data_IF_963950562778
#
_entry.id   IF_963950562778
#
_cell.length_a   1.000
_cell.length_b   1.000
_cell.length_c   1.000
_cell.angle_alpha   90.00
_cell.angle_beta   90.00
_cell.angle_gamma   90.00
#
_symmetry.space_group_name_H-M   'P 1'
#
loop_
_entity.id
_entity.type
_entity.pdbx_description
1 polymer ?
#
# COMPACT_ATOMS: atom_id res chain seq x y z
N UNK A 1 64.92 -10.53 -54.35
CA UNK A 1 63.77 -11.15 -55.28
C UNK A 1 62.94 -10.34 -55.94
N UNK A 2 62.40 -10.75 -56.89
CA UNK A 2 61.08 -9.44 -57.27
C UNK A 2 59.77 -10.55 -57.65
N UNK A 3 58.83 -10.35 -56.91
CA UNK A 3 57.28 -9.51 -57.65
C UNK A 3 56.79 -10.74 -58.51
N UNK A 4 55.08 -11.11 -57.62
CA UNK A 4 54.57 -11.95 -58.27
C UNK A 4 53.35 -11.08 -57.70
N UNK A 5 52.60 -10.10 -58.14
CA UNK A 5 51.61 -9.23 -57.61
C UNK A 5 50.76 -8.55 -58.56
N UNK A 6 50.64 -8.75 -59.60
CA UNK A 6 49.93 -8.04 -60.58
C UNK A 6 48.51 -8.89 -61.11
N UNK A 7 48.70 -10.44 -60.51
CA UNK A 7 47.27 -11.32 -61.00
C UNK A 7 45.83 -11.13 -60.13
N UNK A 8 46.05 -11.09 -58.65
CA UNK A 8 44.92 -10.88 -57.85
C UNK A 8 44.08 -9.38 -58.10
N UNK A 9 44.52 -8.40 -58.57
CA UNK A 9 43.73 -7.48 -58.78
C UNK A 9 42.69 -7.47 -59.38
N UNK A 10 42.76 -8.01 -60.78
CA UNK A 10 41.18 -8.58 -61.72
C UNK A 10 40.28 -9.02 -60.79
N UNK A 11 40.66 -10.34 -59.93
CA UNK A 11 39.69 -11.24 -59.60
C UNK A 11 38.80 -10.57 -58.27
N UNK A 12 39.56 -9.54 -57.60
CA UNK A 12 39.06 -8.58 -56.54
C UNK A 12 38.12 -8.21 -57.11
N UNK A 13 38.52 -7.14 -58.38
CA UNK A 13 37.61 -6.21 -58.87
C UNK A 13 35.85 -6.79 -59.46
N UNK A 14 36.04 -8.34 -60.44
CA UNK A 14 35.09 -8.70 -60.40
C UNK A 14 33.93 -8.88 -59.37
N UNK A 15 34.74 -9.72 -58.04
CA UNK A 15 34.26 -9.82 -56.70
C UNK A 15 33.58 -8.72 -55.83
N UNK A 16 34.11 -7.78 -56.01
CA UNK A 16 33.34 -6.53 -55.69
C UNK A 16 32.59 -5.95 -56.38
N UNK A 17 32.64 -5.85 -57.81
CA UNK A 17 31.49 -5.73 -58.79
C UNK A 17 30.52 -6.80 -58.59
N UNK A 18 30.59 -7.72 -58.25
CA UNK A 18 29.34 -8.84 -58.13
C UNK A 18 28.80 -8.60 -56.45
N UNK A 19 29.63 -7.90 -55.53
CA UNK A 19 28.88 -8.13 -53.56
C UNK A 19 28.68 -6.77 -53.74
N UNK A 20 28.40 -5.54 -54.30
CA UNK A 20 28.73 -4.11 -53.94
C UNK A 20 26.97 -3.94 -53.94
N UNK A 21 25.60 -4.66 -55.29
CA UNK A 21 24.73 -4.55 -54.72
C UNK A 21 24.16 -4.87 -53.67
N UNK A 22 24.38 -6.32 -53.50
CA UNK A 22 24.45 -6.72 -52.16
C UNK A 22 24.38 -5.78 -50.89
N UNK A 23 25.87 -5.69 -50.45
CA UNK A 23 25.97 -4.01 -49.73
C UNK A 23 25.02 -3.52 -49.65
N UNK A 24 24.96 -2.74 -50.56
CA UNK A 24 23.78 -1.66 -50.96
C UNK A 24 22.89 -1.82 -50.65
N UNK A 25 22.40 -3.13 -51.15
CA UNK A 25 21.02 -3.20 -50.41
C UNK A 25 20.80 -4.28 -48.90
N UNK A 26 21.83 -4.86 -48.53
CA UNK A 26 21.63 -4.55 -47.17
C UNK A 26 21.84 -3.50 -46.15
N UNK A 27 22.74 -2.48 -46.66
CA UNK A 27 22.98 -1.41 -45.89
C UNK A 27 21.63 -0.86 -45.81
N UNK A 28 20.87 -0.51 -46.62
CA UNK A 28 19.46 0.03 -47.07
C UNK A 28 18.51 -0.51 -46.30
N UNK A 29 18.40 -1.77 -46.65
CA UNK A 29 17.30 -2.57 -45.87
C UNK A 29 17.57 -2.35 -44.14
N UNK A 30 18.98 -2.28 -43.38
CA UNK A 30 19.32 -2.00 -42.57
C UNK A 30 19.25 -0.09 -41.90
N UNK A 31 19.28 0.28 -43.06
CA UNK A 31 18.54 2.11 -42.37
C UNK A 31 17.01 1.95 -42.31
N UNK A 32 16.47 1.40 -43.39
CA UNK A 32 14.78 1.28 -43.48
C UNK A 32 14.49 0.57 -41.92
N UNK A 33 14.85 -0.54 -41.56
CA UNK A 33 14.10 -1.29 -40.27
C UNK A 33 14.78 -0.87 -39.53
N UNK A 34 15.76 -0.25 -38.93
CA UNK A 34 16.71 0.72 -38.18
C UNK A 34 15.18 1.65 -37.79
N UNK A 35 15.03 2.44 -38.97
CA UNK A 35 14.14 3.28 -38.17
C UNK A 35 12.87 3.25 -38.12
N UNK A 36 12.40 2.04 -38.26
CA UNK A 36 11.12 1.68 -38.51
C UNK A 36 11.13 1.35 -37.16
N UNK A 37 12.36 0.53 -36.48
CA UNK A 37 12.83 0.16 -35.15
C UNK A 37 12.83 0.91 -34.14
N UNK A 38 13.27 2.25 -34.68
CA UNK A 38 13.38 3.83 -33.78
C UNK A 38 12.02 4.08 -33.18
N UNK A 39 11.19 4.22 -34.33
CA UNK A 39 9.86 5.11 -34.22
C UNK A 39 8.98 3.89 -33.40
N UNK A 40 8.90 2.77 -33.85
CA UNK A 40 8.09 1.17 -32.87
C UNK A 40 8.35 1.58 -31.25
N UNK A 41 10.01 1.86 -30.77
CA UNK A 41 10.42 1.99 -29.53
C UNK A 41 9.47 3.26 -28.78
N UNK A 42 10.10 4.65 -29.87
CA UNK A 42 8.95 5.63 -29.40
C UNK A 42 7.75 5.33 -29.26
N UNK A 43 6.67 4.88 -29.68
CA UNK A 43 5.66 4.48 -29.76
C UNK A 43 5.47 3.65 -28.88
N UNK A 44 6.04 2.50 -28.37
CA UNK A 44 5.61 1.78 -27.47
C UNK A 44 6.21 2.88 -25.79
N UNK A 45 6.84 3.49 -25.80
CA UNK A 45 7.21 4.06 -24.35
C UNK A 45 5.84 5.13 -24.05
N UNK A 46 5.98 6.16 -25.49
CA UNK A 46 4.24 6.98 -25.23
C UNK A 46 3.41 6.41 -24.79
N UNK A 47 3.15 5.13 -25.56
CA UNK A 47 1.39 4.43 -25.32
C UNK A 47 1.90 3.96 -24.04
N UNK A 48 2.97 3.24 -22.80
CA UNK A 48 3.17 2.46 -22.07
C UNK A 48 2.80 4.27 -20.93
N UNK A 49 3.25 5.10 -21.38
CA UNK A 49 3.32 6.59 -20.07
C UNK A 49 1.91 7.12 -20.41
N UNK A 50 1.16 7.03 -21.66
CA UNK A 50 -0.43 7.27 -22.15
C UNK A 50 -1.33 6.24 -20.89
N UNK A 51 -1.11 4.99 -21.63
CA UNK A 51 -1.83 4.01 -20.53
C UNK A 51 -1.96 4.07 -19.10
N UNK A 52 -0.63 4.54 -18.57
CA UNK A 52 -0.32 4.33 -16.99
C UNK A 52 -1.46 5.94 -16.33
N UNK A 53 -0.81 7.01 -17.26
CA UNK A 53 -1.41 8.07 -16.87
C UNK A 53 -2.68 8.24 -16.62
N UNK A 54 -3.58 7.36 -18.06
CA UNK A 54 -5.06 7.29 -18.72
C UNK A 54 -5.56 7.15 -17.30
N UNK A 55 -5.16 5.20 -17.31
CA UNK A 55 -5.97 4.47 -16.35
C UNK A 55 -5.97 5.00 -14.99
N UNK A 56 -5.53 5.75 -14.55
CA UNK A 56 -5.50 6.75 -13.13
C UNK A 56 -6.66 7.82 -13.03
N UNK A 57 -6.98 8.00 -14.28
CA UNK A 57 -8.23 9.09 -14.39
C UNK A 57 -9.78 8.45 -15.35
N UNK A 58 -9.38 6.63 -14.96
CA UNK A 58 -10.94 6.05 -15.67
C UNK A 58 -12.59 6.58 -14.62
N UNK A 59 -11.95 6.70 -13.81
CA UNK A 59 -13.14 6.84 -12.69
C UNK A 59 -13.42 8.67 -12.91
N UNK A 60 -13.22 9.44 -13.55
CA UNK A 60 -13.48 10.78 -13.28
C UNK A 60 -13.88 11.28 -14.48
N UNK A 61 -13.82 10.06 -15.56
CA UNK A 61 -13.89 10.45 -17.37
C UNK A 61 -12.67 11.35 -17.76
N UNK A 62 -11.56 11.82 -17.24
CA UNK A 62 -10.73 12.44 -17.86
C UNK A 62 -9.40 11.56 -18.38
N UNK A 63 -9.28 10.40 -18.45
CA UNK A 63 -9.02 9.43 -18.93
C UNK A 63 -7.85 9.91 -20.39
N UNK A 64 -9.21 10.38 -21.43
CA UNK A 64 -8.75 10.63 -22.87
C UNK A 64 -7.82 11.61 -23.14
N UNK A 65 -8.29 12.79 -22.28
CA UNK A 65 -7.48 14.36 -22.76
C UNK A 65 -6.32 14.14 -21.43
N UNK A 66 -6.02 12.96 -20.87
CA UNK A 66 -4.73 12.64 -20.63
C UNK A 66 -3.72 12.12 -21.35
N UNK A 67 -4.47 10.99 -21.75
CA UNK A 67 -3.51 9.94 -22.80
C UNK A 67 -3.26 11.15 -23.96
N UNK A 68 -4.52 12.37 -24.31
CA UNK A 68 -3.57 13.08 -25.28
C UNK A 68 -2.50 14.28 -24.92
N UNK A 69 -2.63 14.50 -23.77
CA UNK A 69 -1.32 15.23 -23.12
C UNK A 69 -0.52 14.29 -23.08
N UNK A 70 -0.30 13.42 -22.83
CA UNK A 70 0.85 12.28 -22.72
C UNK A 70 1.52 11.96 -24.03
N UNK A 71 0.38 11.70 -24.77
CA UNK A 71 1.08 11.74 -26.33
C UNK A 71 1.66 12.44 -26.45
N UNK A 72 1.34 14.20 -26.77
CA UNK A 72 1.66 15.61 -27.20
C UNK A 72 3.15 15.57 -26.27
N UNK A 73 3.31 15.18 -24.94
CA UNK A 73 4.23 15.66 -24.53
C UNK A 73 6.01 14.50 -24.84
N UNK A 74 4.98 13.12 -25.27
CA UNK A 74 5.98 12.16 -25.79
C UNK A 74 6.83 12.69 -27.22
N UNK A 75 5.71 12.56 -27.88
CA UNK A 75 5.85 12.60 -29.23
C UNK A 75 5.56 13.87 -29.76
N UNK A 76 5.13 15.16 -29.78
CA UNK A 76 5.58 16.24 -30.41
C UNK A 76 6.84 16.09 -31.29
N UNK A 77 8.11 16.38 -31.21
CA UNK A 77 9.18 16.29 -31.74
C UNK A 77 9.22 15.86 -33.02
N UNK A 78 8.35 14.76 -32.81
CA UNK A 78 7.88 13.48 -34.11
C UNK A 78 6.58 13.61 -34.61
N UNK A 79 5.77 14.41 -34.40
CA UNK A 79 4.42 14.35 -34.86
C UNK A 79 3.65 15.49 -34.84
N UNK A 80 3.15 16.35 -35.56
CA UNK A 80 2.48 17.99 -35.38
C UNK A 80 1.05 17.73 -35.64
N UNK A 81 0.65 16.14 -36.15
CA UNK A 81 -0.57 16.33 -36.25
C UNK A 81 -1.43 14.51 -35.18
N UNK A 82 -2.26 14.73 -34.37
CA UNK A 82 -2.98 13.63 -33.68
C UNK A 82 -4.09 13.38 -33.84
N UNK A 83 -4.76 12.71 -34.64
CA UNK A 83 -6.28 11.52 -34.47
C UNK A 83 -6.75 10.91 -33.82
N UNK A 84 -7.82 10.88 -33.15
CA UNK A 84 -8.18 10.13 -31.69
C UNK A 84 -9.52 9.54 -32.27
N UNK A 85 -10.01 8.29 -32.40
CA UNK A 85 -10.78 7.69 -32.73
C UNK A 85 -11.11 6.89 -31.80
N UNK A 86 -12.67 7.01 -31.60
CA UNK A 86 -14.11 6.46 -30.74
C UNK A 86 -14.54 5.29 -31.39
N UNK A 87 -14.17 4.11 -30.21
CA UNK A 87 -15.05 2.53 -30.48
C UNK A 87 -14.30 1.83 -31.77
N UNK A 88 -15.00 0.45 -32.17
CA UNK A 88 -14.46 -0.41 -32.70
C UNK A 88 -13.50 0.14 -34.03
N UNK A 89 -13.64 1.27 -34.86
CA UNK A 89 -13.38 1.89 -36.21
C UNK A 89 -12.01 2.15 -35.94
N UNK A 90 -11.23 1.60 -35.41
CA UNK A 90 -9.49 2.07 -35.62
C UNK A 90 -8.87 1.59 -36.97
N UNK A 91 -8.89 2.80 -37.59
CA UNK A 91 -8.38 3.30 -38.95
C UNK A 91 -6.85 2.01 -39.47
N UNK A 92 -7.08 1.47 -40.81
CA UNK A 92 -5.54 1.10 -40.63
C UNK A 92 -4.86 1.61 -41.78
N UNK A 93 -5.00 3.20 -41.13
CA UNK A 93 -4.16 4.16 -42.48
C UNK A 93 -3.17 4.58 -41.56
N UNK A 94 -2.20 5.05 -41.71
CA UNK A 94 -0.73 5.34 -41.00
C UNK A 94 -0.33 6.49 -41.57
N UNK A 95 -1.21 7.64 -42.16
CA UNK A 95 -0.53 8.80 -43.24
C UNK A 95 -0.11 9.60 -41.36
N UNK A 96 -0.78 9.34 -40.62
CA UNK A 96 -0.98 9.94 -39.12
C UNK A 96 -0.67 9.57 -38.01
N UNK A 97 -0.02 10.03 -36.75
CA UNK A 97 -0.51 9.38 -35.79
C UNK A 97 -2.15 9.42 -35.55
N UNK A 98 -1.92 7.99 -35.26
CA UNK A 98 -3.52 7.91 -34.85
C UNK A 98 -3.48 7.11 -33.42
N UNK A 99 -4.09 7.24 -32.91
CA UNK A 99 -4.36 6.76 -31.03
C UNK A 99 -5.75 6.39 -30.66
N UNK A 100 -5.90 5.03 -30.10
CA UNK A 100 -7.69 4.46 -29.82
C UNK A 100 -7.32 4.55 -28.34
N UNK A 101 -8.38 4.58 -27.54
CA UNK A 101 -8.69 4.06 -25.88
C UNK A 101 -9.77 3.38 -25.90
N UNK A 102 -9.15 2.05 -25.40
CA UNK A 102 -10.59 1.18 -25.21
C UNK A 102 -10.49 0.90 -23.74
N UNK A 103 -11.82 1.32 -22.95
CA UNK A 103 -12.26 1.70 -21.62
C UNK A 103 -12.64 1.03 -21.12
N UNK A 104 -12.23 -0.70 -20.22
CA UNK A 104 -12.89 -1.22 -19.97
C UNK A 104 -13.09 -0.75 -18.17
N UNK A 105 -13.48 -1.68 -17.37
CA UNK A 105 -14.16 -1.26 -15.33
C UNK A 105 -13.05 -0.83 -15.08
N UNK A 106 -12.09 -1.75 -15.37
CA UNK A 106 -11.13 -1.53 -14.10
C UNK A 106 -9.33 -1.35 -15.68
N UNK A 107 -9.32 -1.06 -16.51
CA UNK A 107 -8.01 -1.21 -17.47
C UNK A 107 -8.63 -0.18 -19.08
N UNK A 108 -7.59 0.15 -19.13
CA UNK A 108 -7.25 0.89 -20.37
C UNK A 108 -6.35 0.56 -21.13
N UNK A 109 -6.51 0.15 -22.55
CA UNK A 109 -6.11 0.43 -23.43
C UNK A 109 -5.54 1.07 -24.42
N UNK A 110 -4.01 1.33 -24.70
CA UNK A 110 -3.69 2.52 -25.36
C UNK A 110 -3.07 2.23 -26.92
N UNK A 111 -3.97 2.33 -27.96
CA UNK A 111 -3.26 1.30 -29.24
C UNK A 111 -2.78 2.33 -29.96
N UNK A 112 -1.37 3.00 -30.46
CA UNK A 112 -1.19 3.70 -31.61
C UNK A 112 -0.43 3.59 -33.11
N UNK A 113 -0.93 4.01 -34.00
CA UNK A 113 -0.32 3.51 -35.19
C UNK A 113 0.49 4.43 -35.84
N UNK A 114 1.58 4.47 -36.61
CA UNK A 114 1.78 5.59 -37.57
C UNK A 114 2.83 4.99 -38.72
N UNK A 115 2.89 5.57 -39.97
CA UNK A 115 4.55 5.27 -40.80
C UNK A 115 5.59 5.88 -40.58
N UNK A 116 6.55 5.21 -41.36
CA UNK A 116 8.06 5.18 -41.57
C UNK A 116 8.83 5.99 -42.90
N UNK A 117 8.91 6.84 -43.39
CA UNK A 117 9.46 6.65 -44.59
C UNK A 117 10.29 5.95 -44.92
N UNK A 118 10.70 5.08 -45.98
CA UNK A 118 11.84 4.41 -46.73
C UNK A 118 12.44 4.91 -46.92
N UNK A 119 13.57 4.74 -46.90
CA UNK A 119 15.06 5.39 -47.81
C UNK A 119 15.59 4.11 -49.05
N UNK A 120 15.19 3.11 -48.25
CA UNK A 120 15.99 1.95 -49.55
C UNK A 120 14.44 1.44 -50.14
N UNK A 121 13.68 1.17 -49.80
CA UNK A 121 12.54 0.50 -50.07
C UNK A 121 11.69 1.01 -50.94
N UNK A 122 11.96 2.37 -51.02
CA UNK A 122 11.48 3.07 -51.72
C UNK A 122 11.86 2.78 -53.69
N UNK A 123 12.97 2.04 -53.80
CA UNK A 123 13.11 1.91 -54.77
C UNK A 123 12.29 1.06 -55.50
N UNK A 124 11.62 0.25 -54.66
CA UNK A 124 10.80 -1.27 -54.72
C UNK A 124 9.43 -1.07 -55.03
N UNK A 125 9.06 0.67 -55.00
CA UNK A 125 7.58 1.07 -54.81
C UNK A 125 7.02 0.85 -53.33
N UNK A 126 7.52 0.78 -52.39
CA UNK A 126 7.11 0.53 -50.82
C UNK A 126 7.66 2.12 -50.47
N UNK A 127 6.97 3.05 -50.32
CA UNK A 127 7.17 4.05 -50.10
C UNK A 127 7.44 4.38 -48.12
N UNK A 128 6.54 3.31 -47.21
CA UNK A 128 6.35 3.85 -46.00
C UNK A 128 6.71 2.42 -45.46
N UNK A 129 7.31 2.34 -43.96
CA UNK A 129 6.62 1.03 -43.41
C UNK A 129 5.87 1.42 -42.04
N UNK A 130 4.93 0.45 -42.12
CA UNK A 130 4.00 0.82 -40.74
C UNK A 130 4.46 0.20 -39.35
N UNK A 131 4.29 0.75 -39.07
CA UNK A 131 4.61 0.68 -37.02
C UNK A 131 3.41 0.85 -36.18
N UNK A 132 3.26 -0.02 -35.39
CA UNK A 132 1.71 0.05 -33.88
C UNK A 132 2.61 0.06 -32.69
N UNK A 133 1.91 0.15 -32.26
CA UNK A 133 2.57 0.09 -30.62
C UNK A 133 1.27 0.07 -29.66
N UNK A 134 0.58 -0.82 -28.79
CA UNK A 134 -0.10 -0.72 -27.86
C UNK A 134 0.18 -1.45 -26.45
N UNK A 135 -0.29 -0.33 -25.37
CA UNK A 135 -0.18 -0.39 -23.62
C UNK A 135 -1.30 -0.91 -23.43
N UNK A 136 -0.96 -1.42 -22.34
CA UNK A 136 -2.56 -1.86 -21.22
C UNK A 136 -2.03 -1.70 -20.32
N UNK A 137 -2.75 -0.98 -19.01
CA UNK A 137 -2.77 -0.45 -17.78
C UNK A 137 -4.22 -1.15 -16.98
N UNK A 138 -3.65 -1.56 -15.76
CA UNK A 138 -4.67 -1.98 -14.62
C UNK A 138 -4.68 -0.97 -13.86
N UNK A 139 -6.04 -0.41 -13.26
CA UNK A 139 -6.27 0.08 -11.95
C UNK A 139 -6.69 -1.26 -10.92
N UNK A 140 -5.78 -1.33 -9.91
CA UNK A 140 -6.24 -1.91 -9.19
C UNK A 140 -6.72 -1.36 -7.78
N UNK A 141 -7.96 -1.18 -7.80
CA UNK A 141 -8.82 -0.94 -7.34
C UNK A 141 -8.40 -1.52 -5.80
N UNK A 142 -8.08 -0.85 -5.16
CA UNK A 142 -8.05 -0.91 -3.37
C UNK A 142 -8.53 -2.39 -2.75
N UNK A 143 -8.44 -3.07 -2.43
CA UNK A 143 -9.68 -4.34 -1.80
C UNK A 143 -10.59 -3.52 -1.41
N UNK A 144 -11.95 -3.70 -1.78
CA UNK A 144 -13.01 -3.44 -1.60
C UNK A 144 -13.80 -3.96 -0.09
N UNK A 145 -12.82 -4.30 0.63
CA UNK A 145 -12.71 -4.94 1.71
C UNK A 145 -12.11 -4.37 3.00
N UNK A 146 -11.15 -3.57 2.69
CA UNK A 146 -10.41 -2.65 3.70
C UNK A 146 -10.78 -1.45 4.25
N UNK A 147 -11.17 -1.51 5.45
CA UNK A 147 -11.51 -0.49 6.51
C UNK A 147 -11.04 1.01 5.96
N UNK A 148 -12.11 1.96 5.57
CA UNK A 148 -11.15 3.44 5.04
C UNK A 148 -11.44 4.27 6.47
N UNK A 149 -11.87 3.44 7.58
CA UNK A 149 -12.24 4.56 8.78
C UNK A 149 -11.25 5.59 9.22
N UNK A 150 -11.60 6.93 9.18
CA UNK A 150 -10.14 7.60 9.65
C UNK A 150 -9.70 7.53 10.83
N UNK A 151 -10.34 6.66 12.05
CA UNK A 151 -9.48 6.22 13.06
C UNK A 151 -8.36 5.21 12.88
N UNK A 152 -8.05 4.81 11.86
CA UNK A 152 -6.86 4.10 11.79
C UNK A 152 -5.88 4.78 10.83
N UNK A 153 -6.38 6.24 10.74
CA UNK A 153 -4.98 7.15 10.21
C UNK A 153 -4.33 7.50 11.20
N UNK A 154 -4.13 7.60 12.25
CA UNK A 154 -3.52 7.73 13.62
C UNK A 154 -2.91 6.66 14.23
N UNK A 155 -1.63 6.67 14.67
CA UNK A 155 -0.76 5.73 15.38
C UNK A 155 -1.63 5.70 16.68
N UNK A 156 -2.49 6.43 16.93
CA UNK A 156 -3.01 5.69 18.37
C UNK A 156 -4.44 6.52 18.25
N UNK A 157 -5.32 6.00 18.42
CA UNK A 157 -7.00 6.42 18.55
C UNK A 157 -7.42 6.26 20.10
N UNK A 158 -7.73 6.46 20.53
CA UNK A 158 -8.21 6.64 22.18
C UNK A 158 -9.64 7.10 22.28
N UNK A 159 -10.56 6.43 22.80
CA UNK A 159 -12.15 6.82 22.60
C UNK A 159 -12.85 7.24 24.06
N UNK A 160 -11.64 6.86 25.62
CA UNK A 160 -12.32 7.18 26.79
C UNK A 160 -12.38 8.66 26.77
N UNK A 161 -13.31 8.83 27.89
CA UNK A 161 -13.30 9.97 28.24
C UNK A 161 -13.29 10.87 29.47
N UNK A 162 -12.00 10.42 29.89
CA UNK A 162 -11.53 10.36 31.55
C UNK A 162 -10.41 11.49 31.12
N UNK A 163 -10.73 11.98 32.25
CA UNK A 163 -9.86 12.95 32.60
C UNK A 163 -8.77 13.13 33.84
N UNK A 164 -9.15 12.19 34.33
CA UNK A 164 -8.30 11.82 36.15
C UNK A 164 -7.39 11.44 35.92
N UNK A 165 -6.39 11.54 37.00
CA UNK A 165 -5.50 11.01 37.01
C UNK A 165 -5.50 9.53 37.20
N UNK A 166 -6.46 9.01 38.24
CA UNK A 166 -6.85 7.48 38.57
C UNK A 166 -7.43 6.48 37.48
N UNK A 167 -7.54 7.15 36.11
CA UNK A 167 -7.99 6.14 35.11
C UNK A 167 -8.41 7.22 33.94
N UNK A 168 -6.96 7.40 33.73
CA UNK A 168 -6.63 8.00 32.46
C UNK A 168 -6.98 7.26 31.14
N UNK A 169 -6.96 7.88 29.52
CA UNK A 169 -7.08 7.26 28.60
C UNK A 169 -5.99 6.77 28.00
N UNK A 170 -5.11 7.48 27.96
CA UNK A 170 -3.75 6.60 27.90
C UNK A 170 -2.47 6.34 29.13
N UNK A 171 -2.18 5.61 29.26
CA UNK A 171 -1.37 5.17 30.73
C UNK A 171 -0.03 4.79 30.30
N UNK A 172 1.09 5.80 30.53
CA UNK A 172 2.24 5.64 29.75
C UNK A 172 2.90 5.46 31.37
N UNK A 173 3.33 4.22 31.37
CA UNK A 173 4.12 4.12 32.71
C UNK A 173 5.66 3.41 33.03
N UNK A 174 6.06 3.43 31.49
CA UNK A 174 7.90 4.04 31.41
C UNK A 174 7.94 5.05 30.73
N UNK A 175 9.57 5.02 30.40
CA UNK A 175 10.37 6.31 30.14
C UNK A 175 10.78 6.24 29.13
N UNK A 176 11.48 7.18 27.94
CA UNK A 176 12.03 6.94 26.61
C UNK A 176 11.14 6.25 25.42
N UNK A 177 9.64 6.12 25.73
CA UNK A 177 8.97 6.00 25.00
C UNK A 177 9.00 7.10 23.04
N UNK A 178 8.96 6.29 22.20
CA UNK A 178 9.23 6.98 21.10
C UNK A 178 7.94 6.87 20.27
N UNK A 179 7.20 8.17 19.70
CA UNK A 179 5.99 7.26 18.96
C UNK A 179 6.51 8.63 17.59
N UNK A 180 6.09 8.07 16.16
CA UNK A 180 6.11 8.80 15.29
C UNK A 180 4.36 8.32 14.94
N UNK A 181 3.78 9.12 14.41
CA UNK A 181 2.69 9.61 14.05
C UNK A 181 1.72 10.08 14.86
N UNK A 182 0.33 10.94 14.78
CA UNK A 182 -0.42 11.33 15.00
C UNK A 182 -1.19 10.31 16.31
N UNK A 183 -1.70 11.51 16.94
CA UNK A 183 -2.42 10.84 18.44
C UNK A 183 -3.78 11.06 18.33
N UNK A 184 -5.04 10.26 18.40
CA UNK A 184 -6.43 10.79 18.85
C UNK A 184 -6.93 10.61 19.95
N UNK A 185 -7.42 11.52 20.68
CA UNK A 185 -7.49 11.04 22.44
C UNK A 185 -8.98 11.95 22.47
N UNK A 186 -9.96 11.09 23.23
CA UNK A 186 -11.10 11.71 24.44
C UNK A 186 -10.44 12.34 25.38
N UNK A 187 -9.68 11.76 25.40
CA UNK A 187 -9.76 12.03 27.39
C UNK A 187 -7.68 12.34 27.39
N UNK A 188 -7.39 12.49 28.71
CA UNK A 188 -6.04 12.30 29.41
C UNK A 188 -4.60 11.84 29.05
N UNK A 189 -3.77 12.01 28.88
CA UNK A 189 -2.41 10.81 29.08
C UNK A 189 -1.92 10.87 30.07
N UNK A 190 -1.84 10.08 30.81
CA UNK A 190 -1.07 10.25 32.46
C UNK A 190 0.32 9.43 31.89
N UNK A 191 1.48 10.24 31.94
CA UNK A 191 2.65 9.94 32.26
C UNK A 191 3.10 9.34 33.79
N UNK A 192 3.12 8.20 34.19
CA UNK A 192 4.08 7.85 35.33
C UNK A 192 5.19 7.10 35.02
N UNK A 193 6.20 7.92 34.85
CA UNK A 193 7.66 7.81 34.80
C UNK A 193 8.44 9.16 34.90
N UNK A 194 9.88 8.84 34.78
CA UNK A 194 10.70 9.83 35.79
C UNK A 194 11.39 10.57 34.26
N UNK A 195 11.62 10.40 32.98
CA UNK A 195 12.36 10.57 31.64
C UNK A 195 11.46 11.08 30.83
N UNK A 196 11.38 11.78 30.08
CA UNK A 196 10.55 12.50 28.70
C UNK A 196 10.61 11.91 27.38
N UNK A 197 8.86 11.43 26.95
CA UNK A 197 9.22 10.49 26.37
C UNK A 197 9.26 11.67 24.83
N UNK A 198 9.33 10.85 23.69
CA UNK A 198 9.53 11.64 22.21
C UNK A 198 8.31 11.63 21.43
N UNK A 199 7.25 12.70 20.92
CA UNK A 199 6.40 12.27 19.84
C UNK A 199 6.72 12.90 18.01
N UNK A 200 6.64 12.65 17.17
CA UNK A 200 6.66 13.08 16.27
C UNK A 200 5.92 12.87 15.12
N UNK A 201 4.69 13.73 15.84
CA UNK A 201 3.50 14.00 15.22
C UNK A 201 2.74 14.91 16.04
N UNK A 202 1.33 15.20 16.09
CA UNK A 202 0.21 15.96 16.35
C UNK A 202 -0.44 15.37 17.32
N UNK A 203 -0.98 15.73 18.35
CA UNK A 203 -1.92 15.27 19.00
C UNK A 203 -3.41 16.65 18.89
N UNK A 204 -4.44 15.40 18.44
CA UNK A 204 -5.82 15.82 18.18
C UNK A 204 -6.49 15.58 19.60
N UNK A 205 -7.00 16.04 20.26
CA UNK A 205 -7.93 15.96 21.35
C UNK A 205 -9.50 16.34 21.25
N UNK A 206 -9.99 15.66 21.89
CA UNK A 206 -11.51 15.90 22.15
C UNK A 206 -11.66 16.76 23.38
N UNK A 207 -10.23 16.85 24.32
CA UNK A 207 -10.16 17.73 25.49
C UNK A 207 -10.09 19.03 25.30
N UNK A 208 -11.31 19.66 25.41
CA UNK A 208 -10.86 21.62 25.47
C UNK A 208 -9.61 21.53 25.39
N UNK A 209 -9.16 22.81 25.10
CA UNK A 209 -7.42 22.92 24.83
C UNK A 209 -7.17 23.47 26.30
N UNK A 210 -8.21 24.63 27.04
CA UNK A 210 -8.46 25.11 28.03
C UNK A 210 -8.09 23.75 29.48
N UNK A 211 -8.36 22.49 29.09
CA UNK A 211 -7.33 21.60 30.25
C UNK A 211 -6.27 20.68 29.68
N UNK A 212 -5.79 20.40 30.97
CA UNK A 212 -4.18 19.76 30.58
C UNK A 212 -4.57 19.27 29.99
N UNK A 213 -4.10 18.41 28.96
CA UNK A 213 -4.24 17.16 27.58
C UNK A 213 -3.57 16.20 28.98
N UNK A 214 -2.42 16.41 29.22
CA UNK A 214 -2.07 15.07 30.12
C UNK A 214 -2.17 15.67 31.77
N UNK A 215 -1.77 14.57 32.43
CA UNK A 215 -1.67 14.72 33.51
C UNK A 215 -0.18 13.65 34.42
N UNK A 216 0.17 14.28 35.39
CA UNK A 216 1.59 13.65 35.69
C UNK A 216 1.89 12.85 37.49
N UNK A 217 2.12 12.13 37.40
CA UNK A 217 2.37 11.42 38.57
C UNK A 217 3.35 10.86 38.84
N UNK A 218 4.44 11.68 38.84
CA UNK A 218 6.07 11.63 39.14
C UNK A 218 6.19 11.70 40.34
N UNK A 219 7.15 10.97 40.69
CA UNK A 219 7.61 10.88 42.57
C UNK A 219 7.84 12.63 42.80
N UNK A 220 8.55 13.31 41.76
CA UNK A 220 8.67 14.89 42.13
C UNK A 220 7.84 15.94 41.37
N UNK A 221 6.78 15.31 41.54
CA UNK A 221 5.60 16.46 40.97
C UNK A 221 5.62 17.18 39.81
N UNK A 222 7.40 17.16 39.33
CA UNK A 222 7.40 17.91 37.91
C UNK A 222 6.33 17.24 36.79
N UNK A 223 5.64 18.41 35.85
CA UNK A 223 4.92 17.99 34.78
C UNK A 223 5.41 17.42 33.77
N UNK A 224 5.28 16.03 33.37
CA UNK A 224 6.28 15.48 32.24
C UNK A 224 5.17 15.59 30.95
N UNK A 225 5.92 15.96 29.77
CA UNK A 225 5.04 16.30 28.59
C UNK A 225 6.02 15.25 27.66
N UNK A 226 5.10 15.31 26.34
CA UNK A 226 6.35 14.78 25.78
C UNK A 226 7.17 15.94 24.97
N UNK A 227 8.12 15.42 24.50
CA UNK A 227 9.35 16.58 23.50
C UNK A 227 9.22 16.23 21.89
N UNK A 228 9.17 16.87 21.20
CA UNK A 228 9.69 16.70 19.98
C UNK A 228 11.05 16.02 19.75
N UNK A 229 10.95 15.79 18.52
CA UNK A 229 12.14 14.72 18.13
C UNK A 229 14.05 15.77 18.24
N UNK A 230 13.96 16.75 18.26
CA UNK A 230 14.74 17.76 18.49
C UNK A 230 15.12 18.22 19.96
N UNK A 231 14.14 17.60 21.20
CA UNK A 231 14.67 17.87 22.44
C UNK A 231 13.78 18.92 22.78
N UNK A 232 12.79 19.76 22.38
CA UNK A 232 11.58 20.77 22.57
C UNK A 232 10.86 20.20 23.54
N UNK A 233 10.18 21.00 24.20
CA UNK A 233 8.87 20.77 24.77
C UNK A 233 8.35 20.84 23.54
N UNK A 234 7.11 19.70 23.95
CA UNK A 234 5.99 19.32 22.77
C UNK A 234 4.71 20.40 22.72
N UNK A 235 4.07 21.03 21.67
CA UNK A 235 3.21 22.03 21.36
C UNK A 235 1.78 21.97 20.71
N UNK A 236 2.30 20.90 19.65
CA UNK A 236 1.33 20.61 18.28
C UNK A 236 0.10 19.47 18.91
N UNK A 237 -0.44 20.51 19.46
CA UNK A 237 -2.21 19.86 19.69
C UNK A 237 -3.24 20.67 19.22
N UNK A 238 -4.05 19.98 18.94
CA UNK A 238 -5.63 20.45 18.44
C UNK A 238 -6.19 19.99 18.48
N UNK A 239 -7.78 21.16 18.46
CA UNK A 239 -8.60 20.44 19.09
C UNK A 239 -9.34 19.55 17.96
N UNK A 240 -9.89 18.36 18.06
CA UNK A 240 -11.09 17.95 17.40
C UNK A 240 -11.81 18.05 17.00
N UNK A 241 -12.40 18.36 15.75
CA UNK A 241 -13.70 19.25 15.43
C UNK A 241 -14.37 18.33 14.76
N UNK A 242 -14.29 16.91 14.53
CA UNK A 242 -15.32 16.21 13.55
C UNK A 242 -16.14 15.61 14.82
N UNK A 243 -17.11 15.46 14.39
CA UNK A 243 -18.53 14.65 15.42
C UNK A 243 -18.30 15.59 16.31
N UNK A 244 -18.77 15.97 16.78
CA UNK A 244 -19.40 17.03 17.57
C UNK A 244 -17.85 16.88 18.55
N UNK A 245 -16.69 17.23 18.31
CA UNK A 245 -15.44 16.74 18.94
C UNK A 245 -15.21 16.08 19.75
N UNK A 246 -15.94 14.34 19.10
CA UNK A 246 -15.34 13.13 20.05
C UNK A 246 -15.33 11.96 19.05
N UNK A 247 -13.88 11.73 18.72
CA UNK A 247 -13.50 10.26 18.44
C UNK A 247 -14.31 9.00 18.44
N UNK A 248 -15.37 8.73 17.81
CA UNK A 248 -16.14 7.50 17.80
C UNK A 248 -15.42 6.27 17.26
N UNK A 249 -15.34 5.38 18.26
CA UNK A 249 -14.67 4.23 17.71
C UNK A 249 -15.19 2.99 17.66
N UNK A 250 -16.80 3.12 18.08
CA UNK A 250 -18.08 2.02 17.54
C UNK A 250 -17.75 1.49 16.30
N UNK A 251 -18.30 -0.28 16.48
CA UNK A 251 -18.57 -0.75 14.97
C UNK A 251 -19.60 -0.27 14.71
N UNK A 252 -20.63 0.25 14.94
CA UNK A 252 -21.99 0.91 14.31
C UNK A 252 -21.80 2.18 13.43
N UNK A 253 -20.25 2.52 13.94
CA UNK A 253 -20.20 3.89 14.07
C UNK A 253 -19.21 4.06 12.50
N UNK A 254 -18.79 3.25 12.09
CA UNK A 254 -17.54 2.69 11.54
C UNK A 254 -17.90 1.78 10.47
N UNK A 255 -18.32 2.26 9.49
CA UNK A 255 -18.57 1.44 8.14
C UNK A 255 -17.89 0.72 7.13
N UNK A 256 -16.68 0.56 7.62
CA UNK A 256 -15.68 0.30 7.31
C UNK A 256 -15.31 -0.85 7.85
N UNK A 257 -14.97 -0.66 9.25
CA UNK A 257 -14.87 -2.05 10.23
C UNK A 257 -15.73 -2.74 10.10
N UNK A 258 -17.06 -2.29 10.19
CA UNK A 258 -18.48 -3.00 10.73
C UNK A 258 -18.68 -3.89 9.40
N UNK A 259 -18.14 -3.55 7.96
CA UNK A 259 -18.09 -4.29 6.63
C UNK A 259 -17.24 -5.13 6.46
N UNK A 260 -16.21 -5.01 6.91
CA UNK A 260 -15.12 -5.88 6.99
C UNK A 260 -15.08 -6.92 8.20
N UNK A 261 -16.04 -6.76 9.50
CA UNK A 261 -16.42 -7.95 10.42
C UNK A 261 -17.23 -9.00 9.54
N UNK A 262 -18.16 -7.64 8.92
CA UNK A 262 -19.71 -9.05 8.93
C UNK A 262 -19.14 -9.76 7.58
N UNK A 263 -18.12 -9.71 6.65
CA UNK A 263 -17.81 -10.06 5.62
C UNK A 263 -17.07 -11.46 5.67
N UNK A 264 -15.92 -11.33 6.99
CA UNK A 264 -15.30 -12.17 7.61
C UNK A 264 -16.62 -12.83 8.30
N UNK A 265 -17.67 -12.86 9.00
CA UNK A 265 -18.68 -13.06 9.71
C UNK A 265 -19.74 -14.35 8.73
N UNK A 266 -19.68 -13.85 8.21
CA UNK A 266 -20.56 -14.76 6.53
C UNK A 266 -19.93 -15.42 5.83
N UNK A 267 -18.59 -15.28 5.45
CA UNK A 267 -17.81 -16.18 5.36
C UNK A 267 -17.37 -17.70 5.70
N UNK A 268 -17.53 -19.09 4.90
CA UNK A 268 -17.82 -20.23 5.27
C UNK A 268 -16.66 -20.47 6.16
N UNK A 269 -16.45 -21.03 7.42
CA UNK A 269 -15.54 -21.73 8.09
C UNK A 269 -13.97 -22.04 7.20
N UNK A 270 -13.91 -22.79 6.70
CA UNK A 270 -12.88 -23.53 5.60
C UNK A 270 -12.76 -22.15 4.82
N UNK A 271 -13.41 -21.31 4.35
CA UNK A 271 -12.40 -20.24 3.46
C UNK A 271 -11.89 -19.31 4.11
N UNK A 272 -12.34 -18.93 5.53
CA UNK A 272 -11.60 -18.17 6.35
C UNK A 272 -10.31 -18.81 7.20
N UNK A 273 -10.11 -20.29 7.34
CA UNK A 273 -8.55 -21.05 7.26
C UNK A 273 -8.08 -20.90 6.26
N UNK A 274 -8.34 -20.99 5.04
CA UNK A 274 -7.57 -21.03 3.83
C UNK A 274 -6.94 -19.58 3.56
N UNK A 275 -7.77 -18.21 4.13
CA UNK A 275 -7.39 -16.68 4.06
C UNK A 275 -6.85 -16.24 5.39
N UNK A 276 -6.27 -17.65 6.36
CA UNK A 276 -6.15 -17.23 7.79
C UNK A 276 -6.39 -16.19 8.17
N UNK A 277 -7.90 -16.52 8.81
CA UNK A 277 -9.02 -15.66 9.58
C UNK A 277 -9.46 -16.55 10.61
N UNK A 278 -9.53 -15.80 11.87
CA UNK A 278 -10.10 -16.70 12.94
C UNK A 278 -11.44 -15.29 12.93
N UNK A 279 -12.11 -16.11 13.10
CA UNK A 279 -13.70 -15.64 13.80
C UNK A 279 -14.59 -16.23 14.23
N UNK A 280 -14.76 -15.52 16.00
CA UNK A 280 -15.30 -16.50 16.50
C UNK A 280 -16.17 -14.97 17.78
N UNK A 281 -17.55 -15.11 17.47
CA UNK A 281 -18.55 -14.12 18.30
C UNK A 281 -18.96 -14.79 18.81
N UNK A 282 -18.47 -16.14 19.46
CA UNK A 282 -19.32 -16.90 21.05
C UNK A 282 -19.18 -15.40 22.22
N UNK A 283 -20.33 -15.55 22.93
CA UNK A 283 -20.37 -14.81 24.29
C UNK A 283 -19.56 -15.20 25.27
N UNK A 284 -18.62 -14.57 26.08
CA UNK A 284 -18.11 -14.77 27.55
C UNK A 284 -16.84 -15.88 27.18
N UNK A 285 -16.09 -15.86 26.56
CA UNK A 285 -15.27 -16.30 25.97
C UNK A 285 -13.70 -15.67 25.68
N UNK A 286 -12.12 -16.23 26.72
CA UNK A 286 -11.27 -15.42 26.51
C UNK A 286 -10.81 -16.52 25.72
N UNK A 287 -9.48 -15.56 24.73
CA UNK A 287 -8.92 -16.25 23.33
C UNK A 287 -7.57 -15.71 24.08
N UNK A 288 -6.69 -17.29 23.90
CA UNK A 288 -5.58 -17.23 23.85
C UNK A 288 -5.11 -17.87 22.28
N UNK A 289 -3.53 -16.98 21.82
CA UNK A 289 -3.45 -17.04 20.99
C UNK A 289 -1.60 -16.92 21.31
N UNK A 290 -0.75 -18.25 20.50
CA UNK A 290 0.28 -18.82 20.84
C UNK A 290 1.06 -18.55 19.41
N UNK A 291 2.26 -18.33 18.86
CA UNK A 291 3.21 -18.95 18.23
C UNK A 291 3.65 -20.36 18.30
N UNK A 292 3.53 -21.10 17.23
CA UNK A 292 4.33 -22.42 17.66
C UNK A 292 5.16 -23.27 16.18
N UNK A 293 5.09 -22.06 15.19
CA UNK A 293 5.72 -22.27 13.42
C UNK A 293 6.84 -21.65 13.71
N UNK A 294 7.62 -21.85 13.62
CA UNK A 294 9.27 -21.11 13.55
C UNK A 294 8.69 -20.71 11.99
N UNK A 295 9.29 -19.34 11.35
CA UNK A 295 9.49 -18.75 10.17
C UNK A 295 8.11 -18.59 9.59
N UNK A 296 6.88 -18.11 9.96
CA UNK A 296 6.26 -17.33 9.57
C UNK A 296 5.53 -16.65 10.28
N UNK A 297 4.96 -15.01 9.81
CA UNK A 297 5.01 -14.02 10.34
C UNK A 297 3.60 -13.94 10.46
N UNK A 298 2.49 -13.49 11.03
CA UNK A 298 2.68 -13.19 12.76
C UNK A 298 2.02 -15.14 13.66
N UNK A 299 2.33 -15.63 12.77
CA UNK A 299 2.08 -17.74 13.13
C UNK A 299 0.78 -17.52 14.29
N UNK A 300 0.17 -17.04 14.52
CA UNK A 300 -1.00 -17.02 15.65
C UNK A 300 -1.97 -18.07 15.42
N UNK A 301 -1.49 -19.18 16.39
CA UNK A 301 -2.19 -20.43 16.42
C UNK A 301 -3.65 -20.20 17.91
N UNK A 302 -4.42 -20.19 17.90
CA UNK A 302 -5.39 -20.82 19.16
C UNK A 302 -4.95 -21.38 20.41
N UNK A 303 -5.06 -21.10 21.18
CA UNK A 303 -5.27 -22.23 22.87
C UNK A 303 -6.31 -22.79 23.13
N UNK A 304 -6.84 -24.07 22.70
CA UNK A 304 -7.84 -24.66 23.54
C UNK A 304 -8.94 -24.79 22.82
N UNK A 305 -10.58 -24.64 23.43
CA UNK A 305 -11.44 -24.68 22.59
C UNK A 305 -11.31 -24.13 21.55
N UNK A 306 -11.45 -24.18 20.13
CA UNK A 306 -11.62 -23.56 18.68
C UNK A 306 -12.63 -23.90 17.88
N UNK A 307 -13.09 -22.96 17.30
CA UNK A 307 -14.00 -22.82 15.74
C UNK A 307 -12.84 -23.58 14.50
N UNK A 308 -13.17 -24.74 14.19
CA UNK A 308 -12.13 -25.29 13.28
C UNK A 308 -13.29 -25.79 12.44
N UNK A 309 -12.64 -25.90 11.22
CA UNK A 309 -13.80 -27.06 9.94
C UNK A 309 -13.23 -28.38 10.38
N UNK A 310 -14.69 -29.62 10.42
CA UNK A 310 -14.21 -30.73 11.14
C UNK A 310 -14.41 -31.53 9.80
N UNK A 311 -14.56 -31.36 8.54
CA UNK A 311 -14.57 -32.21 7.26
C UNK A 311 -13.03 -32.12 6.77
N UNK A 312 -12.08 -33.10 6.23
CA UNK A 312 -11.13 -33.32 6.12
C UNK A 312 -11.48 -33.52 3.66
N UNK A 313 -11.91 -32.36 3.76
CA UNK A 313 -12.22 -32.56 2.13
C UNK A 313 -11.66 -31.35 1.44
N UNK A 314 -10.52 -30.22 2.31
CA UNK A 314 -10.24 -29.05 1.59
C UNK A 314 -10.09 -27.83 2.80
N UNK A 315 -10.21 -28.46 3.87
CA UNK A 315 -9.46 -27.19 4.73
C UNK A 315 -8.01 -27.48 5.29
N UNK A 316 -7.61 -26.74 5.89
CA UNK A 316 -5.85 -26.40 6.57
C UNK A 316 -6.27 -27.64 7.60
N UNK A 317 -4.94 -28.44 7.13
CA UNK A 317 -4.77 -29.29 9.07
C UNK A 317 -5.04 -28.75 10.13
N UNK A 318 -5.20 -29.03 11.15
CA UNK A 318 -4.83 -28.27 12.56
C UNK A 318 -3.76 -27.99 12.75
N UNK A 319 -2.85 -28.76 12.41
CA UNK A 319 -1.67 -28.61 12.89
C UNK A 319 -0.87 -27.44 11.98
N UNK A 320 -0.88 -27.09 10.86
CA UNK A 320 -0.83 -26.07 9.99
C UNK A 320 -1.95 -24.86 10.24
N UNK A 321 -3.00 -24.34 10.82
CA UNK A 321 -3.48 -23.55 11.04
C UNK A 321 -3.06 -22.56 11.63
N UNK A 322 -2.76 -21.14 10.97
CA UNK A 322 -2.43 -19.80 12.20
C UNK A 322 -2.93 -18.65 11.34
N UNK A 323 -3.25 -18.10 11.87
CA UNK A 323 -3.97 -16.72 11.84
C UNK A 323 -3.37 -15.11 11.83
N UNK A 324 -3.80 -14.28 10.59
CA UNK A 324 -2.86 -13.37 10.55
C UNK A 324 -4.15 -11.72 10.75
N UNK A 325 -5.77 -12.66 10.89
CA UNK A 325 -7.04 -11.56 11.00
C UNK A 325 -7.72 -12.64 12.29
N UNK A 326 -7.75 -11.86 13.53
CA UNK A 326 -8.12 -12.55 14.25
C UNK A 326 -9.69 -11.34 14.74
N UNK A 327 -10.20 -11.98 15.25
CA UNK A 327 -11.52 -11.25 14.97
C UNK A 327 -12.37 -11.74 16.54
N UNK A 328 -12.88 -12.08 17.82
CA UNK A 328 -12.95 -12.43 18.95
C UNK A 328 -13.99 -11.46 19.62
N UNK A 329 -15.09 -12.13 19.88
CA UNK A 329 -15.86 -11.54 20.89
C UNK A 329 -15.67 -10.68 22.44
N UNK A 330 -14.55 -11.73 22.82
CA UNK A 330 -13.95 -11.28 24.40
C UNK A 330 -12.41 -11.39 24.22
N UNK A 331 -11.80 -11.43 25.52
CA UNK A 331 -10.22 -10.68 25.36
C UNK A 331 -9.59 -11.70 24.67
N UNK A 332 -8.53 -10.93 24.10
CA UNK A 332 -7.05 -11.52 23.36
C UNK A 332 -5.97 -11.59 24.28
N UNK A 333 -5.42 -12.53 24.32
CA UNK A 333 -3.85 -12.69 24.63
C UNK A 333 -3.10 -13.66 23.90
N UNK A 334 -2.58 -12.41 23.27
CA UNK A 334 -1.63 -12.83 22.24
C UNK A 334 0.03 -13.37 22.65
N UNK A 335 0.85 -14.23 21.92
CA UNK A 335 2.11 -14.76 22.03
C UNK A 335 3.29 -14.68 20.99
N UNK A 336 4.28 -14.08 20.90
CA UNK A 336 5.09 -13.99 19.99
C UNK A 336 6.65 -15.01 19.78
N UNK A 337 6.52 -15.82 21.10
CA UNK A 337 7.53 -16.50 21.22
C UNK A 337 8.58 -16.79 20.40
N UNK A 338 7.95 -17.94 19.09
CA UNK A 338 8.26 -18.68 18.18
C UNK A 338 8.25 -17.85 16.67
N UNK A 339 7.43 -16.37 16.53
CA UNK A 339 7.55 -15.47 15.35
C UNK A 339 8.80 -15.13 15.14
N UNK A 340 8.98 -15.26 13.97
CA UNK A 340 10.16 -14.17 13.13
C UNK A 340 9.57 -12.74 12.87
N UNK A 341 10.36 -11.60 12.79
CA UNK A 341 10.39 -10.21 12.57
C UNK A 341 8.90 -10.30 11.56
N UNK A 342 8.43 -9.26 10.61
CA UNK A 342 7.59 -8.92 9.77
C UNK A 342 8.42 -8.93 9.04
N UNK A 343 7.91 -8.91 7.93
CA UNK A 343 8.69 -9.05 6.48
C UNK A 343 7.82 -7.78 5.75
N UNK A 344 8.60 -6.81 4.88
CA UNK A 344 8.02 -5.51 4.48
C UNK A 344 6.60 -5.40 4.81
N UNK A 345 5.30 -5.14 4.00
CA UNK A 345 4.09 -5.25 4.46
C UNK A 345 3.65 -5.97 4.89
N UNK A 346 3.82 -7.37 5.49
CA UNK A 346 3.06 -8.16 6.18
C UNK A 346 2.36 -7.91 7.73
N UNK A 347 1.05 -7.94 8.26
CA UNK A 347 0.70 -7.56 8.93
C UNK A 347 -0.13 -8.38 9.63
N UNK A 348 -0.76 -7.96 10.80
CA UNK A 348 -1.39 -8.59 11.70
C UNK A 348 -2.85 -7.85 12.13
N UNK A 349 -3.84 -8.22 11.71
CA UNK A 349 -5.13 -7.20 12.71
C UNK A 349 -5.98 -8.03 13.44
N UNK A 350 -5.67 -7.74 14.67
CA UNK A 350 -6.28 -8.06 16.49
C UNK A 350 -7.71 -7.69 16.47
N UNK A 351 -8.62 -7.94 16.63
CA UNK A 351 -10.11 -7.06 16.91
C UNK A 351 -10.92 -8.05 17.66
N UNK A 352 -11.21 -7.24 19.00
CA UNK A 352 -11.55 -7.55 20.00
C UNK A 352 -12.91 -7.30 19.96
N UNK A 353 -14.21 -7.49 20.22
CA UNK A 353 -15.20 -6.58 19.59
C UNK A 353 -15.88 -6.13 21.06
N UNK A 354 -16.23 -7.29 22.44
CA UNK A 354 -16.76 -6.71 23.13
C UNK A 354 -15.33 -6.73 24.80
N UNK A 355 -14.14 -7.10 24.45
CA UNK A 355 -13.01 -6.97 25.44
C UNK A 355 -11.70 -6.08 25.00
N UNK A 356 -10.91 -6.79 26.28
CA UNK A 356 -9.84 -6.19 25.80
C UNK A 356 -8.47 -7.05 24.99
N UNK A 357 -7.03 -6.53 24.47
CA UNK A 357 -5.97 -6.84 23.96
C UNK A 357 -4.83 -6.82 24.35
N UNK A 358 -4.33 -8.00 24.86
CA UNK A 358 -3.04 -7.71 25.53
C UNK A 358 -1.89 -8.35 24.26
N UNK A 359 -1.24 -7.61 24.21
CA UNK A 359 0.15 -8.10 22.74
C UNK A 359 1.58 -7.65 23.81
N UNK A 360 2.14 -8.44 24.24
CA UNK A 360 3.78 -8.80 24.57
C UNK A 360 4.49 -8.49 23.53
N UNK A 361 5.18 -7.61 23.52
CA UNK A 361 6.24 -6.66 22.54
C UNK A 361 7.58 -6.68 22.60
N UNK A 362 7.52 -8.09 22.41
CA UNK A 362 9.21 -9.21 22.10
C UNK A 362 9.72 -9.13 21.10
N UNK A 363 8.81 -8.43 20.11
CA UNK A 363 9.76 -8.97 18.10
C UNK A 363 9.18 -7.86 17.85
N UNK A 364 9.41 -7.08 16.80
CA UNK A 364 8.71 -5.99 15.94
C UNK A 364 7.63 -6.36 15.48
N UNK A 365 6.17 -5.53 15.21
CA UNK A 365 5.29 -5.94 14.86
C UNK A 365 4.64 -4.90 13.94
N UNK A 366 4.13 -5.90 12.73
CA UNK A 366 3.38 -4.54 11.83
C UNK A 366 1.72 -5.04 12.38
N UNK A 367 0.95 -3.92 12.84
CA UNK A 367 -0.32 -4.45 13.94
C UNK A 367 -1.41 -3.44 13.44
N UNK A 368 -2.61 -3.96 12.80
CA UNK A 368 -4.06 -3.07 12.93
C UNK A 368 -4.86 -3.40 14.36
N UNK A 369 -4.58 -2.87 15.32
CA UNK A 369 -5.27 -3.66 16.61
C UNK A 369 -6.29 -2.49 17.03
N UNK A 370 -7.95 -3.25 17.09
CA UNK A 370 -9.21 -2.73 17.58
C UNK A 370 -9.75 -3.43 18.55
N UNK A 371 -10.01 -2.56 19.55
CA UNK A 371 -10.86 -2.64 20.90
C UNK A 371 -12.03 -2.28 21.43
N UNK A 372 -12.62 -1.47 20.72
CA UNK A 372 -13.63 -0.62 20.61
C UNK A 372 -15.03 -0.52 22.39
N UNK A 373 -14.46 -1.35 22.99
CA UNK A 373 -15.09 -1.93 24.24
C UNK A 373 -13.72 -1.99 25.40
N UNK A 374 -13.27 -2.62 24.89
CA UNK A 374 -11.75 -2.43 25.94
C UNK A 374 -10.44 -2.13 25.98
N UNK A 375 -9.59 -2.68 26.74
CA UNK A 375 -8.21 -2.12 26.82
C UNK A 375 -7.29 -2.54 25.92
N UNK A 376 -6.22 -1.48 25.42
CA UNK A 376 -5.15 -2.34 24.88
C UNK A 376 -3.79 -2.34 25.37
N UNK A 377 -3.28 -3.39 26.04
CA UNK A 377 -2.00 -3.12 26.66
C UNK A 377 -0.78 -3.79 25.75
N UNK A 378 0.00 -3.28 25.65
CA UNK A 378 1.38 -2.92 24.96
C UNK A 378 2.77 -2.84 26.09
N UNK A 379 3.09 -4.23 25.96
CA UNK A 379 4.08 -4.55 27.48
C UNK A 379 4.74 -5.93 26.79
N UNK A 380 5.95 -6.09 27.06
CA UNK A 380 7.51 -6.77 26.65
C UNK A 380 8.33 -5.94 26.87
N UNK A 381 9.53 -6.51 25.64
CA UNK A 381 10.91 -5.97 25.45
C UNK A 381 11.38 -4.97 25.17
N UNK A 382 9.87 -3.71 24.42
CA UNK A 382 9.69 -2.66 24.27
C UNK A 382 10.19 -2.89 22.30
N UNK A 383 9.93 -3.95 21.81
CA UNK A 383 10.30 -3.49 20.20
C UNK A 383 9.21 -3.01 19.19
N UNK A 384 9.51 -2.86 18.41
CA UNK A 384 8.94 -1.69 17.44
C UNK A 384 7.14 -2.28 17.14
N UNK A 385 6.45 -1.48 17.11
CA UNK A 385 5.32 -1.51 16.78
C UNK A 385 5.27 -0.62 15.81
N UNK A 386 5.10 -1.34 14.34
CA UNK A 386 4.29 -0.07 13.78
C UNK A 386 2.61 -0.91 13.01
N UNK A 387 1.85 0.58 12.44
CA UNK A 387 0.46 -0.06 12.77
C UNK A 387 -0.26 1.15 13.02
N UNK A 388 -1.72 0.79 13.47
CA UNK A 388 -2.49 1.50 13.91
C UNK A 388 -3.09 0.83 15.57
N UNK A 389 -3.22 1.67 16.47
CA UNK A 389 -4.30 0.99 17.84
C UNK A 389 -5.05 1.86 18.25
N UNK A 390 -6.11 1.30 17.70
CA UNK A 390 -7.59 1.97 18.44
C UNK A 390 -8.09 1.04 19.59
N UNK A 391 -8.32 2.19 20.76
CA UNK A 391 -9.08 1.24 21.92
C UNK A 391 -9.65 2.06 22.78
N UNK A 392 -10.39 1.96 23.47
CA UNK A 392 -11.49 2.53 24.25
C UNK A 392 -10.19 3.27 25.39
N UNK A 393 -9.26 2.39 26.01
CA UNK A 393 -8.02 2.62 26.76
C UNK A 393 -7.12 2.06 26.15
N UNK A 394 -5.71 2.63 26.45
CA UNK A 394 -4.60 2.29 26.06
C UNK A 394 -3.46 2.37 27.67
N UNK A 395 -2.70 1.21 27.14
CA UNK A 395 -1.87 0.85 28.30
C UNK A 395 -0.59 0.59 27.83
N UNK A 396 0.24 1.57 28.40
CA UNK A 396 1.61 0.86 27.50
C UNK A 396 2.73 1.22 28.94
N UNK A 397 3.92 -0.03 28.87
CA UNK A 397 4.62 -0.15 30.32
C UNK A 397 5.41 -0.46 30.01
N UNK A 398 6.11 -0.60 28.87
CA UNK A 398 7.51 -0.75 28.13
C UNK A 398 8.50 -0.01 28.04
N UNK A 399 9.65 0.31 28.90
CA UNK A 399 10.51 1.61 28.87
C UNK A 399 11.27 1.44 27.59
N UNK A 400 11.35 2.19 26.76
CA UNK A 400 12.18 2.97 25.25
C UNK A 400 11.40 2.42 24.19
N UNK A 401 9.86 1.75 24.24
CA UNK A 401 8.79 1.42 23.32
C UNK A 401 8.74 2.49 22.17
N UNK A 402 9.15 1.92 20.83
CA UNK A 402 9.10 2.34 20.05
C UNK A 402 7.59 2.28 18.72
N UNK A 403 6.56 3.38 18.30
CA UNK A 403 5.39 3.08 18.06
C UNK A 403 5.31 3.88 16.03
N UNK A 404 5.71 3.66 15.28
CA UNK A 404 5.31 4.44 14.35
C UNK A 404 3.80 4.35 13.66
N UNK A 405 3.23 4.84 13.26
CA UNK A 405 1.81 5.23 12.94
C UNK A 405 1.70 4.87 11.14
N UNK A 406 1.11 3.93 11.19
CA UNK A 406 0.75 3.32 9.61
C UNK A 406 -0.65 2.72 9.43
N UNK A 407 -1.53 3.07 8.54
CA UNK A 407 -2.13 2.23 7.78
C UNK A 407 -2.09 1.19 6.98
N UNK A 408 -2.05 -0.05 7.76
CA UNK A 408 -2.35 -1.28 6.56
C UNK A 408 -3.34 -1.37 5.47
N UNK A 409 -4.47 -0.75 6.09
CA UNK A 409 -5.71 -1.12 5.47
C UNK A 409 -5.46 -0.07 3.68
N UNK A 410 -4.53 1.00 4.05
CA UNK A 410 -4.85 2.02 3.31
C UNK A 410 -3.10 1.76 2.25
N UNK A 411 -2.40 1.26 2.89
CA UNK A 411 -1.04 1.31 2.80
C UNK A 411 -0.29 2.87 2.83
N UNK A 412 -0.67 3.38 3.71
CA UNK A 412 -0.44 4.88 4.07
C UNK A 412 0.28 5.05 5.82
N UNK A 413 1.27 6.18 5.32
CA UNK A 413 1.71 6.62 6.61
C UNK A 413 0.85 7.34 7.74
N UNK A 414 0.73 7.17 9.16
CA UNK A 414 -0.03 7.67 10.00
C UNK A 414 0.58 9.36 10.21
N UNK A 415 0.47 10.05 8.77
CA UNK A 415 0.86 11.20 8.60
C UNK A 415 -0.20 11.11 8.05
N UNK A 416 -1.15 12.52 8.35
CA UNK A 416 -2.46 12.71 7.06
C UNK A 416 -1.91 13.72 6.15
N UNK A 417 -2.39 13.05 4.92
CA UNK A 417 -2.11 14.51 3.81
C UNK A 417 -1.93 13.49 2.56
N UNK A 418 -2.31 12.71 2.15
CA UNK A 418 -2.39 11.43 0.87
C UNK A 418 -3.12 10.91 0.50
N UNK A 419 -4.14 11.40 0.08
CA UNK A 419 -5.86 10.51 -0.85
C UNK A 419 -5.14 9.51 -1.28
N UNK A 420 -5.78 8.36 -0.56
CA UNK A 420 -5.11 7.03 -1.28
C UNK A 420 -4.69 6.94 -3.11
N UNK A 421 -3.23 6.48 -3.04
CA UNK A 421 -2.76 6.35 -4.15
C UNK A 421 -3.60 5.46 -5.02
N UNK A 422 -3.72 5.28 -6.23
CA UNK A 422 -4.74 4.44 -7.15
C UNK A 422 -3.51 3.72 -7.61
N UNK A 423 -3.23 2.54 -7.46
CA UNK A 423 -2.24 1.46 -7.74
C UNK A 423 -2.46 1.83 -9.19
N UNK A 424 -1.56 1.74 -10.60
CA UNK A 424 -1.76 1.90 -12.12
C UNK A 424 -0.43 0.72 -12.50
N UNK A 425 -0.51 -0.31 -12.80
CA UNK A 425 0.21 -1.12 -13.39
C UNK A 425 0.25 -1.55 -15.05
N UNK A 426 1.30 -1.09 -15.48
CA UNK A 426 1.24 -2.20 -16.86
C UNK A 426 0.93 -3.22 -17.19
N UNK A 427 -0.19 -4.06 -17.81
CA UNK A 427 -0.40 -5.93 -17.78
C UNK A 427 -0.13 -6.07 -19.32
N UNK A 428 1.03 -6.94 -19.60
CA UNK A 428 1.17 -7.40 -21.10
C UNK A 428 0.58 -8.16 -21.35
#
# INVERSE_FOLDING_TARGET
MKGHRRGQQGAILVLTAFLLPFIIAFTGMAVDFGSAYVRRSQLQNAADAAALAGAYHLDDNQADDVVLKYLKTNLDPHFTSYSYQTGDDFPDKFETLNYHTDKQKDELDVTLRSSVEASFLKLFDIDTIPVYATAKAKVSKEKESLPTDDMFNYAITVANKSYETGNPSIFMVSSGMNIKGNILTNGSILFWNDRVNTLDGKIYSAVPLNKQVWSNKAWDNKPLAFATPDGKTFTDIHDYNKNNGIADIRIDSNSGIEKMIRNYRDMAIKDREKEHIYYDDRPNKDYNFSSSHAGVYPDLCPQGDTIVSIDDAGGIPPENRYYRVIIVSGNISASFEHSPPPKDNEYLVLISLHGSITVPNDIPLNAMIYAPEGTVTINGNAAHVRGSIVAQTLYMSSGGQKITGYNFFKEESGLPGTSGEKKVSLIK
#
